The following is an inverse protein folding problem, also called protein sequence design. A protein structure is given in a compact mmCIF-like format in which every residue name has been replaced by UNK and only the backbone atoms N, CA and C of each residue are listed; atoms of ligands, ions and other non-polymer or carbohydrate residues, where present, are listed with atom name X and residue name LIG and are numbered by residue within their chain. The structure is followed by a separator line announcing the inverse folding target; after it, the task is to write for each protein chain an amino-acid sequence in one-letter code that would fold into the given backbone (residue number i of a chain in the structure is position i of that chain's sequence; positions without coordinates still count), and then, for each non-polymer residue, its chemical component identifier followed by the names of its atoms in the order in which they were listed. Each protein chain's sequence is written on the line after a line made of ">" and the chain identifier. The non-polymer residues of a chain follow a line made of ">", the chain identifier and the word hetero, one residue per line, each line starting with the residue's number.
data_IF_362836253185
#
_entry.id   IF_362836253185
#
_cell.length_a   1.000
_cell.length_b   1.000
_cell.length_c   1.000
_cell.angle_alpha   90.00
_cell.angle_beta   90.00
_cell.angle_gamma   90.00
#
_symmetry.space_group_name_H-M   'P 1'
#
loop_
_entity.id
_entity.type
_entity.pdbx_description
1 polymer ?
#
# COMPACT_ATOMS: atom_id res chain seq x y z
N UNK A 1 -19.88 -4.05 5.00
CA UNK A 1 -18.88 -2.70 4.75
C UNK A 1 -17.83 -2.61 6.38
N UNK A 2 -16.45 -2.55 5.48
CA UNK A 2 -15.43 -2.90 6.59
C UNK A 2 -14.38 -4.29 6.58
N UNK A 3 -13.31 -3.95 5.86
CA UNK A 3 -12.27 -4.27 6.08
C UNK A 3 -11.16 -4.02 4.35
N UNK A 4 -11.17 -3.03 4.67
CA UNK A 4 -10.16 -2.08 3.75
C UNK A 4 -9.11 -1.17 4.10
N UNK A 5 -8.64 -1.13 5.57
CA UNK A 5 -7.66 -0.27 6.31
C UNK A 5 -6.73 -0.49 6.05
N UNK A 6 -5.69 -1.71 5.72
CA UNK A 6 -4.79 -2.34 5.88
C UNK A 6 -3.98 -2.51 5.08
N UNK A 7 -4.36 -2.83 3.74
CA UNK A 7 -3.28 -2.75 2.41
C UNK A 7 -2.08 -1.96 2.09
N UNK A 8 -2.53 -0.65 2.43
CA UNK A 8 -1.59 0.54 2.02
C UNK A 8 -0.93 0.31 3.41
N UNK A 9 -0.87 0.80 4.53
CA UNK A 9 0.48 0.86 5.45
C UNK A 9 0.97 -0.21 5.17
N UNK A 10 0.58 -1.47 5.40
CA UNK A 10 1.28 -2.84 5.29
C UNK A 10 2.21 -2.84 4.36
N UNK A 11 1.80 -2.44 2.87
CA UNK A 11 2.63 -2.29 1.43
C UNK A 11 3.42 -1.80 1.78
N UNK A 12 3.54 0.13 2.69
CA UNK A 12 4.44 0.82 2.98
C UNK A 12 5.56 0.23 3.76
N UNK A 13 5.24 -0.37 4.58
CA UNK A 13 6.03 -1.30 5.81
C UNK A 13 6.81 -2.33 4.65
N UNK A 14 6.27 -3.13 3.99
CA UNK A 14 7.14 -4.65 3.32
C UNK A 14 8.02 -3.43 2.16
N UNK A 15 7.63 -2.06 1.78
CA UNK A 15 8.14 -1.66 0.26
C UNK A 15 9.40 -1.02 1.34
N UNK A 16 9.71 -0.24 2.27
CA UNK A 16 10.32 0.14 2.96
C UNK A 16 11.39 -1.04 3.38
N UNK A 17 10.83 -2.25 4.04
CA UNK A 17 11.60 -3.54 4.28
C UNK A 17 12.29 -4.17 2.74
N UNK A 18 12.25 -3.97 1.57
CA UNK A 18 12.79 -4.00 0.01
C UNK A 18 12.06 -4.89 -0.08
N UNK A 19 11.31 -5.39 0.17
CA UNK A 19 10.49 -6.41 -0.61
C UNK A 19 9.72 -6.19 -1.56
N UNK A 20 10.04 -7.20 -2.71
CA UNK A 20 9.21 -6.78 -4.44
C UNK A 20 8.33 -6.52 -4.47
N UNK A 21 7.45 -6.07 -5.58
CA UNK A 21 6.21 -5.83 -6.15
C UNK A 21 4.96 -6.97 -5.80
N UNK A 22 5.74 -7.88 -6.29
CA UNK A 22 4.79 -9.29 -6.62
C UNK A 22 5.01 -10.19 -5.12
N UNK A 23 5.95 -10.41 -4.29
CA UNK A 23 5.89 -10.59 -3.11
C UNK A 23 4.79 -9.84 -1.73
N UNK A 24 4.75 -8.55 -2.18
CA UNK A 24 3.88 -8.01 -1.61
C UNK A 24 2.40 -7.65 -1.74
N UNK A 25 2.32 -8.04 -2.91
CA UNK A 25 0.47 -8.68 -3.80
C UNK A 25 0.36 -9.98 -3.61
N UNK A 26 1.28 -10.85 -3.19
CA UNK A 26 0.82 -12.05 -3.26
C UNK A 26 0.39 -11.91 -1.59
N UNK A 27 1.22 -12.01 -0.78
CA UNK A 27 1.12 -11.73 0.85
C UNK A 27 -0.09 -11.12 1.14
N UNK A 28 -0.67 -10.01 0.52
CA UNK A 28 -1.30 -8.69 0.85
C UNK A 28 -2.60 -9.42 0.27
N UNK A 29 -2.90 -10.15 -0.80
CA UNK A 29 -3.91 -10.66 -1.42
C UNK A 29 -4.06 -9.57 -2.09
N UNK A 30 -3.86 -8.58 -3.10
CA UNK A 30 -3.76 -7.60 -3.62
C UNK A 30 -2.81 -7.55 -5.06
N UNK A 31 -3.53 -6.79 -6.12
CA UNK A 31 -3.01 -6.76 -7.12
C UNK A 31 -1.64 -6.01 -7.28
N UNK A 32 -0.32 -6.55 -8.14
CA UNK A 32 0.57 -5.87 -8.17
C UNK A 32 0.57 -4.72 -8.74
N UNK A 33 -0.46 -4.10 -9.62
CA UNK A 33 -0.81 -3.06 -10.22
C UNK A 33 -1.31 -1.84 -8.74
N UNK A 34 -2.08 -2.30 -7.79
CA UNK A 34 -2.70 -2.01 -6.42
C UNK A 34 -0.85 -1.36 -5.79
N UNK A 35 0.15 -2.47 -5.34
CA UNK A 35 1.11 -2.30 -4.88
C UNK A 35 1.96 -1.26 -5.71
N UNK A 36 1.80 -1.27 -6.86
CA UNK A 36 2.63 -0.35 -7.91
C UNK A 36 1.76 1.03 -7.17
N UNK A 37 0.76 1.28 -7.45
CA UNK A 37 -0.27 2.42 -7.49
C UNK A 37 0.30 2.92 -5.69
N UNK A 38 0.17 2.89 -4.75
CA UNK A 38 0.33 3.09 -3.27
C UNK A 38 2.75 3.22 -3.44
N UNK A 39 3.21 2.39 -3.79
CA UNK A 39 4.35 2.47 -3.79
C UNK A 39 4.67 4.02 -4.48
N UNK A 40 3.85 4.30 -5.73
CA UNK A 40 4.30 5.39 -6.06
C UNK A 40 3.15 6.71 -5.53
N UNK A 41 2.62 6.63 -4.98
CA UNK A 41 1.46 7.42 -3.89
C UNK A 41 2.23 7.67 -2.55
N UNK A 42 2.85 6.81 -1.91
CA UNK A 42 4.01 7.20 -0.75
C UNK A 42 4.85 7.67 -1.56
N UNK A 43 5.56 7.56 -2.18
CA UNK A 43 6.95 8.22 -2.76
C UNK A 43 6.46 9.20 -3.38
N UNK A 44 5.28 9.90 -3.45
CA UNK A 44 5.10 11.49 -3.80
C UNK A 44 4.54 12.33 -2.56
N UNK A 45 3.31 11.49 -1.65
CA UNK A 45 3.14 12.00 -0.23
C UNK A 45 3.27 11.72 0.71
N UNK A 46 4.48 10.49 0.89
CA UNK A 46 5.06 9.83 1.82
C UNK A 46 3.51 9.29 2.76
N UNK A 47 3.94 9.52 4.08
CA UNK A 47 2.25 8.95 5.51
C UNK A 47 1.50 9.41 5.07
N UNK A 48 1.48 10.90 4.61
CA UNK A 48 0.40 11.69 4.13
C UNK A 48 -0.44 10.86 3.19
N UNK A 49 -0.30 10.36 2.46
CA UNK A 49 -0.60 9.87 1.29
C UNK A 49 -1.18 8.54 1.49
N UNK A 50 -0.97 7.66 2.40
CA UNK A 50 -1.92 7.00 3.06
C UNK A 50 -3.01 6.98 3.89
N UNK A 51 -2.44 8.21 4.99
CA UNK A 51 -3.38 8.39 5.92
C UNK A 51 -4.70 8.91 5.17
N UNK A 52 -4.56 10.18 4.03
CA UNK A 52 -5.73 10.64 3.35
C UNK A 52 -6.37 8.89 2.32
N UNK A 53 -5.68 8.63 1.86
CA UNK A 53 -6.43 7.11 0.94
C UNK A 53 -7.16 6.04 2.40
N UNK A 54 -7.14 6.50 3.57
CA UNK A 54 -7.37 5.80 4.69
C UNK A 54 -8.76 6.11 4.95
N UNK A 55 -8.75 7.42 4.45
CA UNK A 55 -9.94 8.71 4.98
C UNK A 55 -10.71 8.40 3.71
N UNK A 56 -10.45 8.72 2.74
CA UNK A 56 -11.31 8.54 1.38
C UNK A 56 -11.82 7.50 0.83
N UNK A 57 -12.79 6.59 1.46
CA UNK A 57 -12.89 5.35 1.29
C UNK A 57 -14.45 4.44 2.03
#
# INVERSE_FOLDING_TARGET
>A
MGRRLRSGARIALWAHEGHSNTVIARELGVSVQTVCLWRKRIARQGVQGIRESERSG
#
